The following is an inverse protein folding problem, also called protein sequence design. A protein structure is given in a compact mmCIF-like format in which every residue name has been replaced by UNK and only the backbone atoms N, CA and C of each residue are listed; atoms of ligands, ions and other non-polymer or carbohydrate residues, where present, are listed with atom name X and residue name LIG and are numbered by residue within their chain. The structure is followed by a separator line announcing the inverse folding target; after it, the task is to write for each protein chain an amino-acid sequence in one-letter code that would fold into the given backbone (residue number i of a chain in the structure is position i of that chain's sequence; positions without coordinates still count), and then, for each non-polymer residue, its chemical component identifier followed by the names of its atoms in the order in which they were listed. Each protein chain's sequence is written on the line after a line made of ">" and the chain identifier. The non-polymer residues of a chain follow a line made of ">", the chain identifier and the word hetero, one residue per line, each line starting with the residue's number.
data_IF_512764984962
#
_entry.id   IF_512764984962
#
_cell.length_a   1.000
_cell.length_b   1.000
_cell.length_c   1.000
_cell.angle_alpha   90.00
_cell.angle_beta   90.00
_cell.angle_gamma   90.00
#
_symmetry.space_group_name_H-M   'P 1'
#
loop_
_entity.id
_entity.type
_entity.pdbx_description
1 polymer ?
#
# COMPACT_ATOMS: atom_id res chain seq x y z
N UNK A 1 -10.73 -4.89 8.28
CA UNK A 1 -9.39 -4.32 8.28
C UNK A 1 -9.38 -2.98 7.58
N UNK A 2 -8.87 -1.89 8.16
CA UNK A 2 -8.90 -0.44 7.24
C UNK A 2 -7.28 -0.61 6.82
N UNK A 3 -7.47 -0.41 5.13
CA UNK A 3 -6.21 0.11 4.98
C UNK A 3 -5.87 1.18 4.59
N UNK A 4 -4.85 1.70 4.24
CA UNK A 4 -4.61 3.09 4.35
C UNK A 4 -3.41 3.23 3.00
N UNK A 5 -4.07 4.46 2.47
CA UNK A 5 -3.15 5.07 1.73
C UNK A 5 -2.12 6.21 1.54
N UNK A 6 -0.63 5.78 1.45
CA UNK A 6 0.00 7.48 1.77
C UNK A 6 0.45 7.92 0.09
N UNK A 7 0.30 9.65 0.61
CA UNK A 7 0.46 9.74 -0.94
C UNK A 7 1.83 11.27 -0.13
N UNK A 8 2.38 11.22 -1.06
CA UNK A 8 3.49 12.46 -1.06
C UNK A 8 2.97 13.48 -1.50
N UNK A 9 3.89 14.56 -1.61
CA UNK A 9 3.24 16.32 -1.55
C UNK A 9 2.94 17.03 -2.91
N UNK A 10 2.87 16.07 -3.97
CA UNK A 10 2.12 16.12 -5.23
C UNK A 10 0.91 15.53 -5.17
N UNK A 11 0.39 14.35 -4.18
CA UNK A 11 -0.73 13.52 -4.60
C UNK A 11 -0.47 12.51 -5.03
N UNK A 12 0.58 11.56 -4.86
CA UNK A 12 1.01 10.89 -6.13
C UNK A 12 0.85 9.27 -5.23
N UNK A 13 0.21 8.38 -5.42
CA UNK A 13 0.20 7.30 -4.28
C UNK A 13 1.82 6.70 -4.26
N UNK A 14 2.14 6.21 -2.98
CA UNK A 14 3.37 6.04 -2.41
C UNK A 14 3.48 4.95 -1.64
N UNK A 15 2.45 4.69 -1.01
CA UNK A 15 2.66 3.07 -0.19
C UNK A 15 0.80 2.96 0.37
N UNK A 16 0.60 1.47 0.56
CA UNK A 16 -0.41 1.15 0.99
C UNK A 16 -0.30 0.31 2.11
N UNK A 17 -0.89 0.52 3.52
CA UNK A 17 -0.31 -0.12 4.71
C UNK A 17 -1.57 -0.24 4.91
N UNK A 18 -1.40 -1.42 5.86
CA UNK A 18 -2.51 -2.17 6.83
C UNK A 18 -3.13 -1.59 8.13
N UNK A 19 -1.90 -1.11 8.68
CA UNK A 19 -1.56 -0.46 10.09
C UNK A 19 -1.13 1.15 9.98
N UNK A 20 -1.67 1.78 11.23
CA UNK A 20 -0.79 3.61 11.35
C UNK A 20 0.72 2.74 11.89
N UNK A 21 1.21 1.86 12.16
CA UNK A 21 2.68 1.80 13.05
C UNK A 21 3.06 1.56 11.54
N UNK A 22 3.22 0.77 10.31
CA UNK A 22 3.45 0.72 9.64
C UNK A 22 3.77 2.11 8.90
N UNK A 23 3.00 3.10 8.69
CA UNK A 23 2.57 4.59 8.40
C UNK A 23 3.88 5.16 9.01
N UNK A 24 4.25 4.90 10.49
CA UNK A 24 4.80 5.23 11.51
C UNK A 24 6.13 5.01 10.92
N UNK A 25 6.91 3.83 10.75
CA UNK A 25 7.95 3.32 10.20
C UNK A 25 8.07 3.70 9.12
N UNK A 26 7.12 4.11 7.65
CA UNK A 26 7.88 4.68 6.29
C UNK A 26 7.99 5.59 7.03
N UNK A 27 7.70 6.76 7.71
CA UNK A 27 7.82 7.90 7.99
C UNK A 27 9.19 8.21 8.91
N UNK A 28 9.86 7.31 9.63
CA UNK A 28 11.02 7.17 10.16
C UNK A 28 11.93 6.73 9.06
N UNK A 29 11.42 5.95 8.16
CA UNK A 29 13.04 5.59 6.87
C UNK A 29 12.77 6.76 6.02
N UNK A 30 12.04 7.88 6.19
CA UNK A 30 12.51 9.31 5.39
C UNK A 30 11.55 9.13 4.49
N UNK A 31 10.62 8.38 4.17
CA UNK A 31 9.66 8.65 3.26
C UNK A 31 8.98 9.73 3.25
N UNK A 32 8.35 10.64 2.22
CA UNK A 32 7.89 12.03 2.46
C UNK A 32 6.36 11.86 2.17
N UNK A 33 5.81 11.23 3.48
CA UNK A 33 4.37 10.73 3.43
C UNK A 33 4.01 12.44 3.48
N UNK A 34 3.10 13.00 2.91
CA UNK A 34 2.60 14.02 2.94
C UNK A 34 0.82 14.28 3.62
N UNK A 35 0.53 13.31 2.92
CA UNK A 35 -1.24 12.60 3.20
C UNK A 35 -1.56 11.15 3.51
N UNK A 36 -2.36 11.10 4.77
CA UNK A 36 -3.01 9.85 4.51
C UNK A 36 -3.99 9.51 4.87
N UNK A 37 -5.28 8.35 3.65
CA UNK A 37 -6.27 8.38 3.65
C UNK A 37 -6.80 7.04 3.82
N UNK A 38 -7.65 7.30 5.06
CA UNK A 38 -8.04 6.13 5.24
C UNK A 38 -9.10 5.06 3.65
N UNK A 39 -8.80 4.13 2.86
CA UNK A 39 -9.11 3.24 1.99
C UNK A 39 -10.84 2.94 2.65
N UNK A 40 -11.74 3.20 1.37
CA UNK A 40 -13.26 2.67 1.50
C UNK A 40 -12.81 1.42 1.84
N UNK A 41 -14.36 0.58 2.03
CA UNK A 41 -14.25 -1.04 1.98
C UNK A 41 -13.92 -1.14 0.55
N UNK A 42 -14.35 -0.89 -0.53
CA UNK A 42 -14.41 -1.24 -1.79
C UNK A 42 -13.17 -1.17 -2.37
N UNK A 43 -12.28 0.03 -2.42
CA UNK A 43 -11.10 0.32 -2.46
C UNK A 43 -10.14 -0.34 -1.67
N UNK A 44 -10.08 -1.30 -0.78
CA UNK A 44 -9.27 -1.83 0.77
C UNK A 44 -9.28 -3.37 -0.13
N UNK A 45 -9.74 -3.43 -1.63
CA UNK A 45 -9.67 -4.67 -2.44
C UNK A 45 -8.21 -4.88 -2.39
N UNK A 46 -7.54 -5.12 -1.69
CA UNK A 46 -6.06 -5.67 -2.09
C UNK A 46 -6.53 -6.82 -2.96
N UNK A 47 -6.00 -7.00 -4.14
CA UNK A 47 -6.85 -8.41 -5.02
C UNK A 47 -5.93 -9.42 -3.72
N UNK A 48 -6.69 -10.77 -3.90
CA UNK A 48 -6.45 -11.84 -3.22
C UNK A 48 -6.71 -12.33 -5.02
N UNK A 49 -5.74 -11.75 -5.64
CA UNK A 49 -4.57 -13.04 -7.00
C UNK A 49 -3.56 -13.16 -5.98
N UNK A 50 -4.15 -14.44 -5.82
CA UNK A 50 -4.17 -15.95 -7.38
C UNK A 50 -2.32 -15.82 -7.22
N UNK A 51 -1.59 -17.18 -6.84
CA UNK A 51 -0.47 -17.51 -7.61
C UNK A 51 0.62 -16.85 -6.24
N UNK A 52 1.17 -18.05 -5.49
CA UNK A 52 2.41 -17.77 -4.98
C UNK A 52 3.37 -17.39 -5.94
N UNK A 53 4.64 -16.75 -6.09
CA UNK A 53 5.64 -16.06 -7.13
C UNK A 53 6.16 -17.04 -7.60
N UNK A 54 6.06 -18.69 -7.48
CA UNK A 54 6.35 -20.21 -7.82
C UNK A 54 5.42 -20.34 -8.93
N UNK A 55 3.92 -19.70 -9.40
CA UNK A 55 3.29 -20.00 -10.39
C UNK A 55 3.78 -18.85 -12.05
N UNK A 56 4.41 -18.06 -11.70
CA UNK A 56 4.97 -17.26 -13.18
C UNK A 56 6.11 -17.90 -13.38
N UNK A 57 6.10 -19.16 -14.89
CA UNK A 57 7.06 -20.05 -15.64
C UNK A 57 6.88 -18.64 -17.26
N UNK A 58 7.45 -17.71 -16.92
CA UNK A 58 7.29 -17.11 -18.53
C UNK A 58 8.26 -18.23 -19.53
N UNK A 59 7.62 -19.22 -19.98
CA UNK A 59 7.78 -19.81 -21.45
C UNK A 59 7.21 -19.63 -22.20
N UNK A 60 7.60 -18.46 -23.04
CA UNK A 60 6.96 -18.22 -24.54
C UNK A 60 8.05 -17.49 -25.13
#
# INVERSE_FOLDING_TARGET
>A
MTFYTCFDDKGTVIARCQTQEEIAVLRRMGRPIADVKAMKNEEAVVCSLTGSPSDYNDDF
#
